data_IF_269924257376
#
_entry.id   IF_269924257376
#
_cell.length_a   1.000
_cell.length_b   1.000
_cell.length_c   1.000
_cell.angle_alpha   90.00
_cell.angle_beta   90.00
_cell.angle_gamma   90.00
#
_symmetry.space_group_name_H-M   'P 1'
#
loop_
_entity.id
_entity.type
_entity.pdbx_description
1 polymer ?
#
# COMPACT_ATOMS: atom_id res chain seq x y z
N UNK A 1 -1.79 -39.38 -48.76
CA UNK A 1 -1.97 -37.83 -48.84
C UNK A 1 -2.15 -36.65 -47.59
N UNK A 2 -2.96 -37.97 -47.19
CA UNK A 2 -3.72 -36.70 -45.79
C UNK A 2 -2.90 -37.06 -44.76
N UNK A 3 -2.58 -38.05 -43.97
CA UNK A 3 -2.02 -38.16 -43.51
C UNK A 3 -0.56 -37.58 -42.74
N UNK A 4 0.11 -37.41 -43.63
CA UNK A 4 1.70 -36.26 -43.27
C UNK A 4 1.11 -34.69 -43.55
N UNK A 5 -0.10 -34.23 -43.92
CA UNK A 5 -0.47 -33.12 -43.68
C UNK A 5 -1.14 -32.54 -42.73
N UNK A 6 -2.22 -33.81 -42.53
CA UNK A 6 -2.53 -33.66 -41.07
C UNK A 6 -1.88 -33.76 -39.49
N UNK A 7 -0.73 -34.48 -39.76
CA UNK A 7 0.02 -34.48 -38.62
C UNK A 7 1.09 -33.14 -38.20
N UNK A 8 1.65 -32.66 -39.35
CA UNK A 8 2.30 -31.86 -39.52
C UNK A 8 1.31 -30.25 -39.48
N UNK A 9 0.35 -30.52 -39.28
CA UNK A 9 -0.77 -28.81 -39.17
C UNK A 9 -1.49 -28.75 -37.84
N UNK A 10 -1.22 -30.39 -37.01
CA UNK A 10 -1.32 -30.40 -35.63
C UNK A 10 -0.23 -29.95 -34.49
N UNK A 11 1.23 -30.50 -35.32
CA UNK A 11 2.73 -30.15 -35.00
C UNK A 11 2.46 -28.40 -34.64
N UNK A 12 2.42 -27.63 -35.79
CA UNK A 12 2.09 -26.63 -35.94
C UNK A 12 1.29 -25.27 -35.27
N UNK A 13 0.24 -25.99 -35.09
CA UNK A 13 -0.81 -25.88 -33.66
C UNK A 13 -0.40 -25.82 -32.34
N UNK A 14 0.24 -26.89 -31.66
CA UNK A 14 0.95 -26.96 -30.71
C UNK A 14 1.78 -26.31 -30.14
N UNK A 15 2.86 -26.40 -31.40
CA UNK A 15 4.00 -25.31 -31.13
C UNK A 15 3.41 -23.77 -30.71
N UNK A 16 2.12 -23.76 -31.66
CA UNK A 16 2.13 -22.15 -31.52
C UNK A 16 1.02 -22.07 -29.82
N UNK A 17 0.46 -22.85 -29.63
CA UNK A 17 0.04 -22.95 -28.01
C UNK A 17 1.07 -22.84 -27.07
N UNK A 18 1.76 -23.49 -27.26
CA UNK A 18 3.24 -23.42 -26.48
C UNK A 18 4.03 -22.13 -26.06
N UNK A 19 4.20 -22.05 -26.92
CA UNK A 19 4.84 -20.61 -27.73
C UNK A 19 3.76 -19.31 -26.57
N UNK A 20 2.34 -19.58 -26.82
CA UNK A 20 1.64 -18.37 -26.36
C UNK A 20 1.39 -18.89 -25.11
N UNK A 21 1.58 -19.95 -24.31
CA UNK A 21 1.60 -19.83 -22.70
C UNK A 21 2.51 -19.53 -22.16
N UNK A 22 3.58 -20.36 -22.59
CA UNK A 22 5.19 -19.41 -22.14
C UNK A 22 5.14 -18.22 -22.00
N UNK A 23 4.86 -17.43 -23.42
CA UNK A 23 4.52 -15.31 -23.58
C UNK A 23 3.74 -15.10 -22.58
N UNK A 24 2.49 -15.73 -21.89
CA UNK A 24 1.51 -15.70 -21.22
C UNK A 24 2.16 -15.26 -19.88
N UNK A 25 2.87 -16.47 -19.08
CA UNK A 25 3.29 -16.59 -18.04
C UNK A 25 4.08 -15.91 -17.94
N UNK A 26 5.49 -15.73 -18.91
CA UNK A 26 6.28 -14.55 -18.90
C UNK A 26 5.87 -13.13 -18.70
N UNK A 27 4.74 -12.88 -19.52
CA UNK A 27 4.58 -11.70 -19.28
C UNK A 27 3.49 -11.53 -17.64
N UNK A 28 2.84 -11.98 -17.63
CA UNK A 28 2.37 -12.15 -16.36
C UNK A 28 2.90 -12.06 -15.08
N UNK A 29 4.45 -12.96 -15.13
CA UNK A 29 5.14 -13.06 -13.84
C UNK A 29 5.90 -11.16 -14.16
N UNK A 30 6.24 -10.88 -15.39
CA UNK A 30 7.21 -9.82 -15.35
C UNK A 30 6.09 -8.26 -15.09
N UNK A 31 4.96 -8.64 -15.14
CA UNK A 31 4.10 -7.43 -14.86
C UNK A 31 3.94 -7.06 -13.67
N UNK A 32 3.71 -8.45 -12.50
CA UNK A 32 3.36 -8.79 -11.49
C UNK A 32 4.77 -7.99 -10.68
N UNK A 33 6.09 -8.11 -10.97
CA UNK A 33 7.10 -8.03 -10.70
C UNK A 33 7.44 -6.64 -10.93
N UNK A 34 7.18 -6.40 -12.56
CA UNK A 34 6.94 -4.41 -11.95
C UNK A 34 6.01 -3.89 -11.27
N UNK A 35 4.78 -4.12 -11.27
CA UNK A 35 4.03 -3.56 -10.15
C UNK A 35 4.34 -4.08 -8.85
N UNK A 36 4.66 -4.67 -8.65
CA UNK A 36 5.52 -4.98 -6.79
C UNK A 36 6.78 -3.86 -6.59
N UNK A 37 7.97 -3.77 -7.67
CA UNK A 37 8.80 -2.69 -7.24
C UNK A 37 8.13 -1.49 -7.73
N UNK A 38 6.74 -0.96 -8.52
CA UNK A 38 6.25 0.26 -8.62
C UNK A 38 5.70 0.24 -7.11
N UNK A 39 4.70 -0.90 -6.31
CA UNK A 39 4.56 -0.31 -5.47
C UNK A 39 4.99 -0.36 -4.12
N UNK A 40 6.30 -0.71 -4.06
CA UNK A 40 7.38 -1.19 -3.05
C UNK A 40 8.02 0.67 -3.21
N UNK A 41 8.26 1.01 -4.54
CA UNK A 41 8.62 2.57 -4.24
C UNK A 41 7.51 3.52 -3.88
N UNK A 42 6.40 3.39 -4.44
CA UNK A 42 5.09 3.98 -4.16
C UNK A 42 4.41 4.22 -3.31
N UNK A 43 4.64 3.01 -2.10
CA UNK A 43 4.06 2.83 -1.29
C UNK A 43 4.34 3.91 -0.40
N UNK A 44 3.65 4.68 -0.72
CA UNK A 44 3.09 6.07 -0.27
C UNK A 44 3.09 5.67 1.39
N UNK A 45 4.47 6.34 1.92
CA UNK A 45 4.26 6.22 3.92
C UNK A 45 3.50 5.44 4.44
N UNK A 46 2.84 4.42 5.11
CA UNK A 46 2.15 4.19 5.63
C UNK A 46 2.31 5.34 6.72
N UNK A 47 1.69 6.47 6.34
CA UNK A 47 1.58 7.40 7.48
C UNK A 47 0.55 6.68 8.66
N UNK A 48 0.64 5.95 9.45
CA UNK A 48 0.09 5.36 10.26
C UNK A 48 -0.08 6.27 11.48
N UNK A 49 -1.45 7.27 11.44
CA UNK A 49 -1.58 8.41 12.29
C UNK A 49 -1.40 8.06 13.42
N UNK A 50 -0.73 8.78 13.78
CA UNK A 50 -0.31 8.87 15.34
C UNK A 50 -1.20 9.47 16.47
N UNK A 51 -1.46 9.40 17.40
CA UNK A 51 -1.96 10.02 18.29
C UNK A 51 -3.57 9.96 18.15
N UNK A 52 -4.15 9.20 17.16
CA UNK A 52 -5.59 9.11 17.24
C UNK A 52 -6.51 9.07 18.11
N UNK A 53 -6.23 8.37 18.85
CA UNK A 53 -6.85 8.27 20.70
C UNK A 53 -7.41 9.52 20.67
N UNK A 54 -6.35 10.02 21.11
CA UNK A 54 -6.17 11.27 22.16
C UNK A 54 -6.43 12.21 21.03
N UNK A 55 -6.28 12.48 19.61
CA UNK A 55 -7.17 13.20 18.82
C UNK A 55 -8.35 13.44 18.73
N UNK A 56 -8.77 11.93 19.13
CA UNK A 56 -10.67 11.74 19.09
C UNK A 56 -10.77 12.58 20.48
N UNK A 57 -10.30 11.79 21.51
CA UNK A 57 -10.70 12.87 22.70
C UNK A 57 -10.86 13.87 22.94
N UNK A 58 -9.58 14.93 22.55
CA UNK A 58 -9.34 16.27 22.53
C UNK A 58 -9.94 17.07 21.65
N UNK A 59 -10.89 15.88 20.41
CA UNK A 59 -12.16 17.23 19.68
C UNK A 59 -13.48 16.64 20.43
N UNK A 60 -13.32 15.69 21.02
CA UNK A 60 -14.86 15.30 21.82
C UNK A 60 -14.93 16.63 22.82
N UNK A 61 -13.70 16.59 23.56
CA UNK A 61 -13.33 17.66 24.67
C UNK A 61 -14.39 18.86 24.58
N UNK A 62 -13.64 19.18 23.12
CA UNK A 62 -13.69 21.08 22.73
C UNK A 62 -15.49 21.05 22.20
N UNK A 63 -15.63 20.05 21.92
CA UNK A 63 -17.09 19.92 20.74
C UNK A 63 -18.41 20.13 23.10
N UNK A 64 -17.55 19.03 23.47
CA UNK A 64 -18.92 18.61 24.05
C UNK A 64 -18.68 20.46 25.51
N UNK A 65 -17.48 20.92 25.42
CA UNK A 65 -17.28 22.25 26.48
C UNK A 65 -17.02 23.53 25.39
N UNK A 66 -17.89 23.87 25.10
CA UNK A 66 -17.92 24.93 23.68
C UNK A 66 -17.36 26.41 24.24
N UNK A 67 -16.04 26.51 24.42
CA UNK A 67 -16.12 28.26 24.89
C UNK A 67 -15.43 27.92 25.97
N UNK A 68 -15.50 26.52 26.38
CA UNK A 68 -14.78 26.42 27.97
C UNK A 68 -13.42 25.98 27.34
N UNK A 69 -12.48 25.51 26.69
CA UNK A 69 -10.95 25.21 26.47
C UNK A 69 -9.97 24.74 27.58
N UNK A 70 -10.26 25.36 28.97
CA UNK A 70 -9.61 24.88 29.75
C UNK A 70 -9.69 24.23 30.55
N UNK A 71 -10.84 23.37 30.42
CA UNK A 71 -11.39 22.24 31.24
C UNK A 71 -10.62 20.91 29.14
N UNK A 72 -10.40 21.06 28.59
CA UNK A 72 -9.90 20.48 28.16
C UNK A 72 -8.45 20.38 28.04
N UNK A 73 -7.68 21.35 29.23
CA UNK A 73 -5.86 21.76 29.06
C UNK A 73 -5.42 20.28 29.35
N UNK A 74 -5.53 19.51 30.04
CA UNK A 74 -5.05 18.20 30.40
C UNK A 74 -4.80 17.04 29.32
N UNK A 75 -6.10 16.92 28.44
CA UNK A 75 -6.13 16.19 27.10
C UNK A 75 -5.53 17.05 26.12
N UNK A 76 -5.55 18.10 26.13
CA UNK A 76 -4.48 18.85 25.02
C UNK A 76 -3.33 18.77 25.35
N UNK A 77 -2.74 18.94 26.40
CA UNK A 77 -1.17 18.76 27.17
C UNK A 77 -0.90 17.16 26.52
N UNK A 78 -1.42 15.96 26.97
CA UNK A 78 -0.95 14.86 26.38
C UNK A 78 -1.14 14.63 24.60
N UNK A 79 -2.18 14.77 24.61
CA UNK A 79 -2.06 15.09 22.78
C UNK A 79 -0.86 15.91 22.04
N UNK A 80 -0.57 16.96 23.08
CA UNK A 80 0.88 17.68 22.30
C UNK A 80 2.27 17.03 22.65
N UNK A 81 2.45 16.25 23.83
CA UNK A 81 3.08 15.35 24.15
C UNK A 81 3.14 14.24 23.39
N UNK A 82 2.35 13.40 22.60
CA UNK A 82 2.51 12.44 21.82
C UNK A 82 2.70 13.14 20.74
N UNK A 83 2.06 13.66 19.80
CA UNK A 83 2.50 14.42 18.67
C UNK A 83 3.95 15.12 18.80
N UNK A 84 4.83 15.69 19.67
CA UNK A 84 5.88 15.96 19.42
C UNK A 84 7.35 14.87 19.41
N UNK A 85 6.48 13.95 20.26
CA UNK A 85 7.61 12.68 20.65
C UNK A 85 7.53 11.69 19.22
N UNK A 86 6.64 11.81 18.62
CA UNK A 86 5.92 11.74 17.49
C UNK A 86 7.22 11.95 16.24
N UNK A 87 7.20 13.35 16.27
CA UNK A 87 8.24 14.19 15.71
C UNK A 87 9.31 13.95 15.61
N UNK A 88 9.74 13.79 16.77
CA UNK A 88 11.15 13.61 17.10
C UNK A 88 11.64 12.63 16.98
N UNK A 89 10.63 11.39 17.19
CA UNK A 89 10.95 10.20 16.86
C UNK A 89 11.21 10.12 15.20
N UNK A 90 10.60 10.64 14.30
CA UNK A 90 10.70 10.77 12.92
C UNK A 90 11.99 11.31 12.31
N UNK A 91 12.54 12.14 13.01
CA UNK A 91 12.98 13.15 12.95
C UNK A 91 14.60 12.39 13.28
N UNK A 92 14.50 11.07 14.23
CA UNK A 92 15.60 10.32 14.58
C UNK A 92 16.06 9.41 13.53
N UNK A 93 14.87 9.07 13.31
CA UNK A 93 14.78 8.01 11.96
C UNK A 93 14.99 8.00 10.67
N UNK A 94 15.75 9.23 10.34
CA UNK A 94 16.07 9.68 9.15
C UNK A 94 16.14 8.73 7.86
N UNK A 95 14.49 8.62 7.09
CA UNK A 95 14.33 7.80 6.25
C UNK A 95 15.29 7.77 5.32
#
# INVERSE_FOLDING_TARGET
MCSLHCSLHGEQVARLEDRSAQLYKVTTENYQKAADEVNSKFKRFEVSPVCVDLQGQILKCYQEHTGKTLLCSNIASAYLQCVNQAKQNKLRTGG
#
